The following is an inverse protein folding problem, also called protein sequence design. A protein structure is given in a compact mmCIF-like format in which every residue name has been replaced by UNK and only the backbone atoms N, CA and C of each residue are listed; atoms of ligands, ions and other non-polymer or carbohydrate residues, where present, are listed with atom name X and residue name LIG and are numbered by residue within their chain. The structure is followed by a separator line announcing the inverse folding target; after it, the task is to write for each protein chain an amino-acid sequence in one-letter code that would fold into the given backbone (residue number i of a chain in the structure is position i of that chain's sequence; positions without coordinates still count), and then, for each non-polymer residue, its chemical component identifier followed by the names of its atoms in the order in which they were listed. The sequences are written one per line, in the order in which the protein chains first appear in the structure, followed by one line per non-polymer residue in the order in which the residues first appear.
data_IF_483259906575
#
_entry.id   IF_483259906575
#
_cell.length_a   1.000
_cell.length_b   1.000
_cell.length_c   1.000
_cell.angle_alpha   90.00
_cell.angle_beta   90.00
_cell.angle_gamma   90.00
#
_symmetry.space_group_name_H-M   'P 1'
#
loop_
_entity.id
_entity.type
_entity.pdbx_description
1 polymer ?
#
# COMPACT_ATOMS: atom_id res chain seq x y z
N UNK A 1 20.41 3.33 -18.92
CA UNK A 1 18.89 3.22 -18.72
C UNK A 1 17.85 4.51 -18.72
N UNK A 2 17.07 5.19 -19.25
CA UNK A 2 16.33 5.74 -18.87
C UNK A 2 14.92 5.23 -18.34
N UNK A 3 14.85 5.50 -16.82
CA UNK A 3 13.69 5.11 -16.08
C UNK A 3 13.26 5.98 -14.61
N UNK A 4 12.36 6.60 -14.93
CA UNK A 4 11.86 7.41 -13.54
C UNK A 4 11.61 6.24 -12.57
N UNK A 5 11.81 6.82 -11.18
CA UNK A 5 11.16 6.00 -10.20
C UNK A 5 9.99 7.43 -9.67
N UNK A 6 9.17 6.79 -9.44
CA UNK A 6 7.72 7.53 -8.83
C UNK A 6 7.40 7.10 -7.24
N UNK A 7 7.44 8.09 -6.47
CA UNK A 7 6.99 8.07 -4.70
C UNK A 7 5.79 9.06 -4.81
N UNK A 8 4.80 8.56 -3.80
CA UNK A 8 4.21 9.64 -3.26
C UNK A 8 4.33 9.29 -1.57
N UNK A 9 4.14 10.54 -0.49
CA UNK A 9 4.13 10.40 0.43
C UNK A 9 3.73 11.42 1.58
N UNK A 10 3.31 11.32 2.45
CA UNK A 10 2.95 12.15 3.27
C UNK A 10 3.29 11.88 5.35
N UNK A 11 4.26 13.02 5.61
CA UNK A 11 4.67 12.39 6.88
C UNK A 11 5.80 11.51 6.63
N UNK A 12 6.43 11.10 5.70
CA UNK A 12 7.52 9.85 5.50
C UNK A 12 8.73 10.11 5.31
N UNK A 13 9.40 11.01 6.29
CA UNK A 13 10.87 11.22 6.17
C UNK A 13 11.22 10.31 6.74
N UNK A 14 11.11 9.67 7.75
CA UNK A 14 12.15 8.41 8.07
C UNK A 14 11.91 7.32 7.08
N UNK A 15 11.12 6.62 6.50
CA UNK A 15 11.23 6.18 5.36
C UNK A 15 11.79 6.54 3.86
N UNK A 16 11.84 7.86 3.92
CA UNK A 16 12.76 8.94 2.67
C UNK A 16 14.19 8.56 3.26
N UNK A 17 14.54 8.35 4.46
CA UNK A 17 16.08 8.44 4.51
C UNK A 17 16.56 7.12 4.53
N UNK A 18 15.50 6.06 4.46
CA UNK A 18 15.97 4.71 4.14
C UNK A 18 16.15 4.25 2.48
N UNK A 19 14.81 4.91 1.94
CA UNK A 19 14.64 4.39 0.73
C UNK A 19 15.81 5.16 -0.92
N UNK A 20 15.25 6.43 -0.46
CA UNK A 20 16.07 7.46 -1.54
C UNK A 20 17.68 7.21 -1.74
N UNK A 21 18.35 6.94 -0.91
CA UNK A 21 20.24 6.63 -1.04
C UNK A 21 20.05 5.36 -1.79
N UNK A 22 19.19 4.09 -1.95
CA UNK A 22 18.84 2.99 -2.73
C UNK A 22 18.62 3.25 -4.05
N UNK A 23 18.23 4.43 -4.52
CA UNK A 23 17.44 4.48 -5.65
C UNK A 23 18.65 5.34 -6.99
N UNK A 24 19.64 5.19 -6.40
CA UNK A 24 20.67 6.14 -6.92
C UNK A 24 21.26 5.61 -8.74
N UNK A 25 20.79 4.57 -8.60
CA UNK A 25 20.50 3.84 -10.21
C UNK A 25 19.37 4.45 -11.10
N UNK A 26 18.59 5.24 -10.46
CA UNK A 26 17.41 5.67 -11.15
C UNK A 26 18.32 6.93 -11.85
N UNK A 27 17.35 6.98 -13.43
CA UNK A 27 17.88 8.36 -13.81
C UNK A 27 17.23 9.55 -13.23
N UNK A 28 15.89 9.33 -13.01
CA UNK A 28 15.15 10.28 -12.22
C UNK A 28 14.36 10.00 -10.92
N UNK A 29 14.22 10.74 -10.04
CA UNK A 29 13.18 10.13 -8.76
C UNK A 29 12.31 11.20 -8.87
N UNK A 30 10.72 10.99 -9.18
CA UNK A 30 9.84 12.14 -8.89
C UNK A 30 9.17 12.03 -7.62
N UNK A 31 9.37 12.75 -6.86
CA UNK A 31 8.22 12.69 -5.11
C UNK A 31 7.37 13.49 -5.24
N UNK A 32 6.11 13.21 -5.25
CA UNK A 32 4.84 13.91 -4.69
C UNK A 32 4.55 13.79 -3.71
N UNK A 33 5.05 15.10 -2.79
CA UNK A 33 4.63 15.15 -1.71
C UNK A 33 2.96 15.50 -1.23
N UNK A 34 2.72 14.99 -0.51
CA UNK A 34 1.03 14.82 0.30
C UNK A 34 0.47 15.73 1.20
N UNK A 35 1.39 16.93 1.26
CA UNK A 35 0.94 17.67 2.47
C UNK A 35 1.59 17.74 3.67
N UNK A 36 2.74 16.90 3.68
CA UNK A 36 3.26 17.07 4.14
C UNK A 36 3.57 17.82 5.90
N UNK A 37 3.77 17.69 7.07
CA UNK A 37 4.15 19.00 7.74
C UNK A 37 5.63 18.20 8.82
N UNK A 38 6.47 17.04 8.30
CA UNK A 38 7.40 16.96 8.63
C UNK A 38 8.76 17.07 7.25
N UNK A 39 9.39 16.99 7.83
CA UNK A 39 10.96 17.23 6.78
C UNK A 39 10.62 16.72 5.67
N UNK A 40 9.55 15.82 5.15
CA UNK A 40 9.20 14.75 3.78
C UNK A 40 9.88 15.88 2.67
N UNK A 41 9.43 17.24 2.24
CA UNK A 41 9.53 17.54 1.24
C UNK A 41 10.92 18.15 1.24
N UNK A 42 11.62 18.73 1.96
CA UNK A 42 12.68 19.17 1.96
C UNK A 42 13.87 18.39 1.64
N UNK A 43 13.81 17.42 2.68
CA UNK A 43 14.75 15.98 2.56
C UNK A 43 14.98 15.32 0.85
N UNK A 44 13.84 15.06 0.27
CA UNK A 44 13.70 14.52 -1.04
C UNK A 44 14.19 15.87 -1.64
N UNK A 45 14.22 17.05 -1.77
CA UNK A 45 14.64 18.03 -2.86
C UNK A 45 15.81 18.36 -2.54
N UNK A 46 16.75 18.05 -1.12
CA UNK A 46 18.11 17.80 -1.22
C UNK A 46 18.73 16.76 -1.35
N UNK A 47 17.98 15.86 -1.88
CA UNK A 47 18.35 14.71 -2.59
C UNK A 47 18.64 14.59 -4.22
N UNK A 48 18.12 15.81 -4.54
CA UNK A 48 18.14 15.97 -6.07
C UNK A 48 16.85 15.24 -6.56
N UNK A 49 15.59 14.88 -5.69
CA UNK A 49 14.17 14.16 -6.14
C UNK A 49 13.73 15.61 -7.39
N UNK A 50 13.17 15.46 -8.37
CA UNK A 50 11.74 16.20 -8.22
C UNK A 50 10.81 16.26 -7.89
N UNK A 51 10.84 17.37 -7.03
CA UNK A 51 9.33 17.17 -5.77
C UNK A 51 8.02 17.89 -6.53
N UNK A 52 7.36 17.55 -6.12
CA UNK A 52 5.67 18.21 -6.59
C UNK A 52 4.59 18.04 -5.35
N UNK A 53 4.01 19.18 -4.74
CA UNK A 53 3.33 19.52 -3.93
C UNK A 53 1.82 19.56 -4.10
N UNK A 54 0.83 18.02 -3.49
CA UNK A 54 -0.62 17.99 -3.53
C UNK A 54 -1.36 17.75 -2.80
N UNK A 55 -2.48 17.98 -2.67
CA UNK A 55 -3.34 17.57 -1.64
C UNK A 55 -3.23 15.91 -1.24
N UNK A 56 -3.23 15.88 0.42
CA UNK A 56 -3.51 14.54 0.78
C UNK A 56 -5.02 13.93 0.37
N UNK A 57 -4.94 13.21 -0.68
CA UNK A 57 -5.84 12.66 -1.04
C UNK A 57 -6.47 11.31 -0.43
N UNK A 58 -7.53 10.78 -0.08
CA UNK A 58 -7.79 9.57 0.87
C UNK A 58 -7.69 8.30 -0.38
N UNK A 59 -7.74 8.57 -1.83
CA UNK A 59 -7.38 8.25 -2.62
C UNK A 59 -6.13 7.64 -3.07
N UNK A 60 -4.92 7.60 -2.76
CA UNK A 60 -3.68 7.42 -3.24
C UNK A 60 -3.45 7.12 -4.35
N UNK A 61 -4.78 6.86 -5.27
CA UNK A 61 -4.33 6.08 -6.63
C UNK A 61 -4.05 7.68 -7.55
N UNK A 62 -4.91 8.58 -6.95
CA UNK A 62 -5.46 10.11 -7.68
C UNK A 62 -3.47 10.73 -7.66
N UNK A 63 -2.78 10.49 -6.49
CA UNK A 63 -1.54 11.15 -6.69
C UNK A 63 -0.67 10.31 -7.22
N UNK A 64 -0.58 8.95 -7.06
CA UNK A 64 -0.05 7.94 -7.79
C UNK A 64 0.07 7.91 -9.08
N UNK A 65 -1.20 8.29 -9.78
CA UNK A 65 -1.34 8.53 -11.31
C UNK A 65 -0.37 10.20 -11.61
N UNK A 66 -0.51 11.18 -10.66
CA UNK A 66 -0.03 11.99 -10.74
C UNK A 66 1.53 12.33 -10.95
N UNK A 67 1.93 11.23 -9.79
CA UNK A 67 3.50 11.32 -10.32
C UNK A 67 4.12 10.18 -11.24
N UNK A 68 2.98 9.44 -11.61
CA UNK A 68 3.46 8.77 -13.02
C UNK A 68 3.09 9.27 -13.91
N UNK A 69 2.34 10.71 -14.08
CA UNK A 69 2.52 11.58 -15.18
C UNK A 69 3.52 12.62 -15.19
N UNK A 70 4.15 12.64 -14.36
CA UNK A 70 5.71 13.56 -13.93
C UNK A 70 6.43 13.08 -14.61
N UNK A 71 6.87 12.08 -14.43
CA UNK A 71 7.54 10.73 -14.92
C UNK A 71 7.93 11.27 -16.75
N UNK A 72 10.00 11.14 -16.72
CA UNK A 72 10.53 11.50 -17.95
C UNK A 72 10.78 10.43 -18.61
N UNK A 73 11.17 9.20 -17.86
CA UNK A 73 12.14 7.84 -18.17
C UNK A 73 11.19 7.37 -19.61
N UNK A 74 11.52 6.43 -19.91
CA UNK A 74 10.56 5.40 -20.68
C UNK A 74 10.51 4.47 -19.89
N UNK A 75 10.54 3.81 -18.71
CA UNK A 75 10.12 3.23 -17.80
C UNK A 75 9.84 3.79 -16.76
N UNK A 76 8.86 3.01 -15.80
CA UNK A 76 8.31 4.03 -14.70
C UNK A 76 8.38 2.90 -13.54
N UNK A 77 8.92 3.19 -12.28
CA UNK A 77 9.15 2.10 -11.49
C UNK A 77 8.53 2.76 -10.50
N UNK A 78 7.19 2.47 -9.93
CA UNK A 78 6.56 3.14 -8.81
C UNK A 78 6.75 2.36 -7.43
N UNK A 79 7.10 2.97 -6.28
CA UNK A 79 7.29 2.39 -5.21
C UNK A 79 6.85 2.96 -3.62
N UNK A 80 6.12 2.49 -2.91
CA UNK A 80 5.98 3.35 -1.67
C UNK A 80 7.19 3.24 -1.11
N UNK A 81 7.23 4.35 0.31
CA UNK A 81 8.31 4.81 0.89
C UNK A 81 8.59 3.73 1.78
N UNK A 82 7.46 2.81 2.22
CA UNK A 82 8.19 2.18 3.10
C UNK A 82 8.79 0.45 2.10
N UNK A 83 8.82 0.94 1.47
CA UNK A 83 9.61 -0.44 0.47
C UNK A 83 11.06 0.03 -0.17
N UNK A 84 11.91 -1.21 -0.29
CA UNK A 84 13.04 -1.11 -0.50
C UNK A 84 13.48 -2.28 -1.26
N UNK A 85 14.41 -1.44 -2.16
CA UNK A 85 14.91 -2.12 -3.71
C UNK A 85 16.95 -2.97 -3.70
N UNK A 86 16.55 -4.03 -3.10
CA UNK A 86 17.63 -4.85 -2.87
C UNK A 86 18.79 -4.88 -4.61
N UNK A 87 19.56 -4.94 -4.24
CA UNK A 87 20.38 -4.97 -5.21
C UNK A 87 20.19 -5.92 -6.83
N UNK A 88 20.05 -7.44 -6.40
CA UNK A 88 19.39 -8.37 -7.18
C UNK A 88 18.57 -7.63 -8.16
N UNK A 89 17.32 -7.08 -7.05
CA UNK A 89 16.02 -6.50 -8.02
C UNK A 89 16.46 -5.04 -8.88
N UNK A 90 17.37 -4.30 -8.56
CA UNK A 90 17.95 -3.35 -9.55
C UNK A 90 18.58 -3.96 -10.74
N UNK A 91 19.60 -5.11 -10.71
CA UNK A 91 20.31 -5.79 -11.60
C UNK A 91 19.42 -6.57 -12.45
N UNK A 92 18.42 -6.88 -12.14
CA UNK A 92 16.89 -7.59 -12.41
C UNK A 92 16.75 -6.77 -13.59
N UNK A 93 15.84 -5.72 -12.86
CA UNK A 93 15.28 -4.59 -13.93
C UNK A 93 16.33 -3.89 -15.04
N UNK A 94 17.39 -3.45 -14.61
CA UNK A 94 18.03 -3.19 -15.55
C UNK A 94 18.15 -4.02 -16.72
N UNK A 95 18.41 -5.54 -16.55
CA UNK A 95 18.74 -6.48 -17.62
C UNK A 95 17.04 -6.91 -18.36
N UNK A 96 16.09 -6.69 -17.45
CA UNK A 96 14.72 -6.78 -18.68
C UNK A 96 14.48 -5.22 -19.18
N UNK A 97 14.84 -4.00 -18.94
CA UNK A 97 14.16 -3.00 -19.78
C UNK A 97 15.30 -3.16 -21.06
N UNK A 98 16.25 -3.99 -21.02
CA UNK A 98 16.98 -3.21 -22.43
C UNK A 98 16.94 -4.42 -23.55
N UNK A 99 15.81 -5.72 -22.81
CA UNK A 99 15.63 -6.54 -23.82
C UNK A 99 14.39 -7.22 -24.16
N UNK A 100 13.13 -6.31 -23.46
CA UNK A 100 11.75 -6.90 -23.51
C UNK A 100 11.48 -6.47 -24.27
N UNK A 101 9.67 -7.08 -24.55
CA UNK A 101 8.86 -6.88 -25.15
C UNK A 101 7.50 -6.72 -24.77
N UNK A 102 7.48 -7.04 -23.35
CA UNK A 102 6.76 -6.72 -21.91
C UNK A 102 6.59 -5.41 -21.73
N UNK A 103 5.64 -5.08 -22.06
CA UNK A 103 4.86 -3.46 -21.28
C UNK A 103 4.49 -3.38 -20.44
N UNK A 104 4.97 -4.13 -19.39
CA UNK A 104 4.79 -4.09 -17.98
C UNK A 104 5.67 -5.36 -16.99
N UNK A 105 5.71 -5.32 -15.58
CA UNK A 105 5.84 -6.14 -14.79
C UNK A 105 5.75 -6.50 -13.25
N UNK A 106 5.70 -7.57 -13.09
CA UNK A 106 5.20 -7.90 -11.66
C UNK A 106 6.27 -8.31 -11.29
N UNK A 107 6.19 -8.10 -9.74
CA UNK A 107 7.31 -8.64 -8.68
C UNK A 107 6.36 -9.12 -7.26
N UNK A 108 7.50 -9.78 -6.39
CA UNK A 108 6.58 -10.63 -5.03
C UNK A 108 7.36 -9.39 -4.17
N UNK A 109 6.80 -9.36 -3.11
CA UNK A 109 6.66 -8.28 -2.13
C UNK A 109 7.20 -9.18 -0.56
N UNK A 110 8.14 -9.04 -0.44
CA UNK A 110 8.27 -9.47 1.36
C UNK A 110 8.18 -8.55 2.65
N UNK A 111 6.67 -9.16 2.75
CA UNK A 111 5.99 -8.05 4.36
C UNK A 111 7.01 -8.66 5.12
N UNK A 112 7.36 -7.71 5.90
CA UNK A 112 7.93 -7.23 7.31
C UNK A 112 7.35 -6.74 8.14
N UNK A 113 6.58 -7.52 9.48
CA UNK A 113 6.10 -6.94 10.28
C UNK A 113 6.93 -6.98 11.54
N UNK A 114 7.11 -5.81 12.27
CA UNK A 114 7.76 -5.73 13.46
C UNK A 114 9.40 -6.53 13.21
N UNK A 115 10.07 -6.44 11.89
CA UNK A 115 11.14 -6.72 11.56
C UNK A 115 11.03 -8.14 11.64
N UNK A 116 9.75 -9.12 11.14
CA UNK A 116 9.70 -10.36 10.99
C UNK A 116 9.14 -10.21 9.10
N UNK A 117 9.74 -11.00 8.68
CA UNK A 117 9.37 -11.42 7.30
C UNK A 117 8.24 -12.47 7.40
N UNK A 118 7.04 -12.00 6.97
CA UNK A 118 5.77 -13.21 7.07
C UNK A 118 6.24 -13.97 5.66
N UNK A 119 6.07 -15.27 5.86
CA UNK A 119 6.05 -16.28 4.60
C UNK A 119 5.02 -16.63 4.22
N UNK A 120 4.16 -16.71 5.34
CA UNK A 120 2.72 -18.26 5.79
C UNK A 120 1.76 -16.76 5.71
N UNK A 121 0.45 -17.56 6.26
CA UNK A 121 -0.66 -16.81 6.01
C UNK A 121 -1.37 -15.76 5.25
N UNK A 122 -0.91 -16.49 4.03
CA UNK A 122 -1.48 -15.10 2.34
C UNK A 122 -0.95 -14.29 2.68
N UNK A 123 0.65 -13.93 3.22
CA UNK A 123 1.25 -12.86 3.22
C UNK A 123 2.54 -12.88 2.37
N UNK A 124 2.89 -13.63 1.69
CA UNK A 124 3.74 -14.16 0.79
C UNK A 124 2.87 -15.44 -0.73
N UNK A 125 3.42 -15.28 -1.70
CA UNK A 125 3.94 -13.96 -2.57
C UNK A 125 2.94 -13.29 -2.26
N UNK A 126 3.46 -12.01 -1.95
CA UNK A 126 2.29 -10.81 -2.40
C UNK A 126 2.73 -9.91 -3.45
N UNK A 127 1.98 -10.25 -4.69
CA UNK A 127 2.24 -9.87 -6.12
C UNK A 127 2.18 -8.27 -6.67
N UNK A 128 2.48 -7.46 -6.79
CA UNK A 128 2.62 -5.83 -7.16
C UNK A 128 2.74 -6.18 -8.25
N UNK A 129 2.00 -5.24 -9.74
CA UNK A 129 2.68 -4.40 -10.95
C UNK A 129 3.39 -3.41 -10.16
N UNK A 130 4.43 -3.25 -10.37
CA UNK A 130 5.62 -2.10 -10.25
C UNK A 130 5.99 -1.44 -11.45
N UNK A 131 6.81 -2.18 -12.29
CA UNK A 131 7.71 -1.37 -13.62
C UNK A 131 6.66 -1.56 -14.87
N UNK A 132 6.75 -0.45 -15.20
CA UNK A 132 6.12 -0.54 -16.66
C UNK A 132 6.48 0.60 -17.72
N UNK A 133 6.10 0.64 -18.70
CA UNK A 133 6.47 1.12 -20.10
C UNK A 133 5.97 2.79 -19.92
N UNK A 134 5.98 3.99 -19.98
CA UNK A 134 5.24 5.15 -19.36
C UNK A 134 4.53 5.31 -20.44
N UNK A 135 3.12 5.42 -20.30
CA UNK A 135 1.90 5.51 -20.73
C UNK A 135 1.39 4.25 -21.13
N UNK A 136 1.83 3.15 -20.76
CA UNK A 136 0.98 1.42 -20.92
C UNK A 136 0.49 1.41 -19.60
N UNK A 137 0.42 1.86 -18.56
CA UNK A 137 -0.27 2.01 -17.32
C UNK A 137 -0.61 2.82 -16.72
N UNK A 138 -2.20 2.84 -16.08
CA UNK A 138 -3.08 3.84 -15.43
C UNK A 138 -3.93 3.20 -14.51
N UNK A 139 -4.27 4.36 -13.47
CA UNK A 139 -5.44 3.87 -12.15
C UNK A 139 -6.52 4.50 -12.86
N UNK A 140 -7.45 3.53 -12.63
CA UNK A 140 -8.91 4.15 -13.04
C UNK A 140 -9.60 5.21 -12.11
N UNK A 141 -8.82 5.70 -11.29
CA UNK A 141 -9.15 6.52 -9.95
C UNK A 141 -10.47 6.73 -9.54
N UNK A 142 -11.10 5.66 -9.55
CA UNK A 142 -12.89 5.38 -9.00
C UNK A 142 -12.34 5.26 -7.74
N UNK A 143 -11.39 4.48 -7.32
CA UNK A 143 -11.08 3.74 -5.61
C UNK A 143 -10.15 3.59 -5.13
N UNK A 144 -9.91 3.44 -4.03
CA UNK A 144 -8.64 3.12 -3.43
C UNK A 144 -8.17 1.65 -3.30
N UNK A 145 -8.75 0.63 -3.89
CA UNK A 145 -8.26 -0.42 -4.36
C UNK A 145 -8.06 -0.90 -5.52
N UNK A 146 -8.18 -0.06 -6.02
CA UNK A 146 -7.66 -0.53 -7.64
C UNK A 146 -6.11 -0.64 -7.90
N UNK A 147 -6.57 -1.77 -9.02
CA UNK A 147 -5.01 -2.36 -9.49
C UNK A 147 -4.74 -1.18 -10.82
N UNK A 148 -3.86 -1.18 -11.16
CA UNK A 148 -2.98 -0.56 -12.48
C UNK A 148 -3.51 -1.84 -13.89
N UNK A 149 -4.34 -0.70 -14.40
CA UNK A 149 -5.01 -1.57 -15.53
C UNK A 149 -3.40 -1.07 -16.64
N UNK A 150 -2.70 -2.19 -17.69
CA UNK A 150 -2.02 -2.39 -18.18
C UNK A 150 -2.35 -2.49 -19.65
N UNK A 151 -1.77 -1.94 -20.69
CA UNK A 151 -1.97 -1.78 -22.15
C UNK A 151 -0.66 -2.77 -22.37
N UNK A 152 -0.85 -4.15 -22.60
CA UNK A 152 -0.10 -4.47 -23.49
C UNK A 152 0.39 -6.49 -22.66
N UNK A 153 1.67 -6.95 -22.70
CA UNK A 153 2.06 -7.55 -21.75
C UNK A 153 2.41 -7.60 -20.68
N UNK A 154 2.37 -8.66 -20.20
CA UNK A 154 3.09 -8.72 -18.32
C UNK A 154 3.76 -9.55 -18.13
N UNK A 155 5.46 -9.09 -17.94
CA UNK A 155 6.20 -9.84 -17.53
C UNK A 155 6.10 -10.32 -15.99
N UNK A 156 6.91 -11.17 -15.26
CA UNK A 156 7.11 -11.13 -13.73
C UNK A 156 8.50 -11.05 -13.72
N UNK A 157 9.08 -10.49 -12.32
CA UNK A 157 10.57 -10.25 -12.21
C UNK A 157 10.58 -11.20 -10.73
N UNK A 158 11.89 -11.92 -10.95
CA UNK A 158 12.55 -13.27 -9.97
C UNK A 158 12.34 -12.71 -8.32
N UNK A 159 12.61 -11.52 -8.78
CA UNK A 159 13.44 -10.92 -7.41
C UNK A 159 12.67 -10.65 -6.57
N UNK A 160 12.71 -10.55 -5.39
CA UNK A 160 11.78 -9.66 -4.14
C UNK A 160 12.41 -8.46 -4.03
N UNK A 161 11.22 -7.10 -4.12
CA UNK A 161 10.84 -6.39 -2.82
C UNK A 161 10.49 -6.65 -2.00
N UNK A 162 11.68 -5.77 -0.83
CA UNK A 162 11.39 -5.55 0.75
C UNK A 162 9.96 -4.76 0.91
N UNK A 163 9.44 -5.12 2.05
CA UNK A 163 8.22 -4.13 2.05
C UNK A 163 8.38 -4.11 3.91
N UNK A 164 7.97 -2.55 4.80
CA UNK A 164 7.99 -2.60 6.05
C UNK A 164 7.06 -1.76 6.52
N UNK A 165 5.78 -2.55 6.48
CA UNK A 165 4.37 -1.69 6.28
C UNK A 165 4.13 -0.82 8.01
N UNK A 166 4.92 -1.85 8.75
CA UNK A 166 5.08 -1.76 10.33
C UNK A 166 5.94 -2.02 11.07
N UNK A 167 6.61 -0.87 11.37
CA UNK A 167 7.86 -0.77 12.45
C UNK A 167 7.87 -1.10 13.76
N UNK A 168 6.17 -0.71 14.13
CA UNK A 168 5.78 -1.66 15.41
C UNK A 168 3.81 -1.79 15.62
N UNK A 169 3.79 -1.96 16.92
CA UNK A 169 2.46 -2.47 17.30
C UNK A 169 1.63 -1.26 17.49
N UNK A 170 2.08 0.08 17.62
CA UNK A 170 1.67 1.45 18.08
C UNK A 170 1.00 1.68 16.41
N UNK A 171 1.91 1.82 15.62
CA UNK A 171 1.74 2.13 14.03
C UNK A 171 0.78 1.34 13.14
N UNK A 172 0.68 -0.43 13.39
CA UNK A 172 -0.10 -0.70 13.06
C UNK A 172 -1.40 -0.33 13.15
N UNK A 173 -1.89 -0.34 14.82
CA UNK A 173 -3.03 -0.49 15.46
C UNK A 173 -3.32 1.25 14.94
N UNK A 174 -2.81 2.03 14.27
CA UNK A 174 -3.18 3.30 13.85
C UNK A 174 -3.66 3.26 12.83
N UNK A 175 -3.11 2.90 11.83
CA UNK A 175 -2.92 2.37 10.38
C UNK A 175 -4.24 1.05 10.24
N UNK A 176 -4.38 0.20 11.31
CA UNK A 176 -5.98 -0.47 11.64
C UNK A 176 -7.02 0.20 11.91
N UNK A 177 -7.11 1.44 12.84
CA UNK A 177 -7.75 2.21 13.28
C UNK A 177 -8.58 3.29 11.81
N UNK A 178 -7.47 3.85 10.96
CA UNK A 178 -7.60 4.15 9.58
C UNK A 178 -8.39 3.38 8.89
N UNK A 179 -7.99 2.07 8.79
CA UNK A 179 -8.27 1.30 7.15
C UNK A 179 -9.78 0.83 7.44
N UNK A 180 -9.87 0.18 8.52
CA UNK A 180 -11.11 -0.26 9.41
C UNK A 180 -12.43 0.95 9.40
N UNK A 181 -12.09 2.35 8.68
CA UNK A 181 -13.09 3.38 9.01
C UNK A 181 -13.23 3.32 7.75
N UNK A 182 -12.57 3.43 6.91
CA UNK A 182 -12.48 3.47 5.11
C UNK A 182 -13.19 2.36 5.16
N UNK A 183 -12.92 1.08 4.91
CA UNK A 183 -13.76 -0.14 4.70
C UNK A 183 -15.10 0.13 5.27
N UNK A 184 -15.42 0.34 6.33
CA UNK A 184 -16.73 1.02 6.92
C UNK A 184 -17.57 1.58 6.03
N UNK A 185 -17.19 2.67 5.22
CA UNK A 185 -17.51 3.81 4.37
C UNK A 185 -18.06 2.40 3.14
N UNK A 186 -17.10 2.10 2.74
CA UNK A 186 -17.44 0.93 1.53
C UNK A 186 -18.99 -0.07 2.05
N UNK A 187 -18.62 -0.81 3.07
CA UNK A 187 -19.83 -1.50 3.65
C UNK A 187 -21.25 -0.46 3.30
N UNK A 188 -20.95 0.82 3.80
CA UNK A 188 -22.28 1.13 3.57
C UNK A 188 -22.91 1.91 2.45
N UNK A 189 -21.73 2.40 1.44
CA UNK A 189 -21.53 2.79 0.35
C UNK A 189 -22.37 1.62 -0.43
N UNK A 190 -22.19 -0.25 -0.25
CA UNK A 190 -22.22 -1.01 -1.25
C UNK A 190 -23.81 -1.11 -0.22
N UNK A 191 -24.63 -0.70 0.00
CA UNK A 191 -25.55 -1.01 1.04
C UNK A 191 -26.17 -2.00 2.47
N UNK A 192 -24.80 -2.07 2.83
CA UNK A 192 -24.80 -3.14 3.63
C UNK A 192 -25.59 -2.79 4.77
N UNK A 193 -26.67 -3.23 5.44
CA UNK A 193 -27.65 -2.80 6.73
C UNK A 193 -27.02 -3.70 7.95
N UNK A 194 -27.03 -3.20 9.20
CA UNK A 194 -27.59 -3.75 10.38
C UNK A 194 -28.35 -4.26 11.07
N UNK A 195 -28.37 -5.81 10.29
CA UNK A 195 -29.33 -6.50 10.89
C UNK A 195 -28.98 -7.91 11.74
N UNK A 196 -29.51 -8.63 12.38
CA UNK A 196 -29.22 -9.76 13.17
C UNK A 196 -28.58 -10.75 12.33
N UNK A 197 -28.93 -11.06 10.96
CA UNK A 197 -28.29 -12.05 10.14
C UNK A 197 -27.06 -11.33 9.52
N UNK A 198 -26.67 -9.77 9.27
CA UNK A 198 -25.63 -9.74 9.09
C UNK A 198 -24.48 -9.81 10.24
N UNK A 199 -25.25 -9.31 11.96
CA UNK A 199 -24.46 -9.35 12.34
C UNK A 199 -23.75 -10.95 12.86
N UNK A 200 -24.70 -11.66 12.46
CA UNK A 200 -24.18 -13.25 13.17
C UNK A 200 -22.87 -13.13 12.11
N UNK A 201 -23.12 -12.53 10.52
CA UNK A 201 -21.84 -13.12 9.74
C UNK A 201 -20.70 -12.15 10.00
N UNK A 202 -20.89 -10.93 10.81
CA UNK A 202 -19.42 -9.78 10.65
C UNK A 202 -18.88 -10.09 11.65
N UNK A 203 -19.79 -10.27 12.97
CA UNK A 203 -18.96 -10.46 14.50
C UNK A 203 -18.74 -12.43 14.93
N UNK A 204 -19.49 -13.49 13.62
CA UNK A 204 -18.99 -14.67 14.00
C UNK A 204 -18.14 -15.22 13.14
N UNK A 205 -18.87 -15.00 11.98
CA UNK A 205 -18.88 -16.28 10.70
C UNK A 205 -17.58 -16.03 10.17
N UNK A 206 -17.67 -14.64 9.23
CA UNK A 206 -16.31 -14.34 8.94
C UNK A 206 -15.17 -13.96 9.73
N UNK A 207 -15.33 -13.51 10.72
CA UNK A 207 -13.95 -13.46 11.48
C UNK A 207 -13.01 -14.97 12.04
N UNK A 208 -14.38 -16.17 12.46
CA UNK A 208 -13.57 -16.63 12.16
C UNK A 208 -13.29 -17.52 11.45
N UNK A 209 -13.84 -17.73 10.43
CA UNK A 209 -13.58 -18.31 8.93
C UNK A 209 -12.20 -17.90 8.54
N UNK A 210 -11.96 -16.38 8.61
CA UNK A 210 -10.92 -15.74 8.56
C UNK A 210 -9.58 -15.99 8.49
N UNK A 211 -9.85 -16.24 10.33
CA UNK A 211 -8.66 -17.07 11.19
C UNK A 211 -8.53 -17.62 10.85
N UNK A 212 -9.18 -18.88 10.62
CA UNK A 212 -8.60 -20.65 10.45
C UNK A 212 -8.27 -20.51 8.85
N UNK A 213 -8.85 -19.56 8.52
CA UNK A 213 -8.06 -19.46 7.09
C UNK A 213 -6.37 -19.30 7.06
N UNK A 214 -6.62 -17.97 7.29
CA UNK A 214 -5.28 -17.44 7.70
C UNK A 214 -3.89 -18.13 8.74
N UNK A 215 -4.63 -18.63 9.77
CA UNK A 215 -3.82 -19.43 10.85
C UNK A 215 -3.39 -20.56 10.68
N UNK A 216 -4.24 -21.51 10.33
CA UNK A 216 -4.00 -23.06 9.79
C UNK A 216 -3.84 -23.14 8.59
N UNK A 217 -4.97 -22.87 7.33
CA UNK A 217 -4.73 -23.52 6.03
C UNK A 217 -3.87 -22.78 5.32
N UNK A 218 -3.47 -21.67 5.95
CA UNK A 218 -2.39 -21.37 4.96
C UNK A 218 -0.97 -21.08 5.75
N UNK A 219 -0.84 -21.77 7.36
CA UNK A 219 0.10 -21.52 7.51
C UNK A 219 0.30 -20.76 8.48
N UNK A 220 -0.08 -19.78 8.80
CA UNK A 220 0.10 -18.42 9.87
C UNK A 220 1.19 -19.18 10.84
N UNK A 221 0.54 -19.82 11.71
CA UNK A 221 1.26 -20.30 12.63
C UNK A 221 2.55 -20.61 12.53
N UNK A 222 3.15 -20.98 11.22
CA UNK A 222 4.31 -20.95 10.88
C UNK A 222 5.18 -19.61 11.04
N UNK A 223 4.93 -18.66 10.89
CA UNK A 223 5.38 -17.15 11.29
C UNK A 223 5.59 -16.82 12.83
N UNK A 224 5.24 -17.55 13.49
CA UNK A 224 5.01 -17.61 15.28
C UNK A 224 4.37 -16.92 15.85
N UNK A 225 4.71 -15.91 16.41
CA UNK A 225 3.84 -14.92 16.88
C UNK A 225 3.37 -13.82 15.93
N UNK A 226 4.18 -12.84 14.82
CA UNK A 226 3.89 -12.24 14.28
C UNK A 226 2.85 -12.83 13.36
N UNK A 227 2.29 -14.09 12.62
CA UNK A 227 1.70 -14.65 12.11
C UNK A 227 0.49 -14.68 12.83
N UNK A 228 0.52 -15.27 14.47
CA UNK A 228 -0.81 -14.98 15.11
C UNK A 228 -1.25 -13.58 15.34
N UNK A 229 -0.44 -12.85 15.48
CA UNK A 229 -1.12 -11.70 15.52
C UNK A 229 -1.65 -10.70 14.17
N UNK A 230 -0.90 -11.12 12.93
CA UNK A 230 -1.69 -11.12 11.76
C UNK A 230 -3.03 -11.99 11.50
N UNK A 231 -3.12 -12.90 11.87
CA UNK A 231 -4.30 -13.89 11.67
C UNK A 231 -5.80 -12.98 12.55
N UNK A 232 -5.14 -12.54 13.55
CA UNK A 232 -6.13 -11.99 14.88
C UNK A 232 -6.57 -10.87 14.02
N UNK A 233 -5.84 -9.88 13.68
CA UNK A 233 -6.29 -8.44 13.36
C UNK A 233 -6.95 -8.63 12.35
N UNK A 234 -6.61 -9.55 11.75
CA UNK A 234 -7.27 -9.58 10.07
C UNK A 234 -8.82 -10.39 10.49
N UNK A 235 -9.01 -10.91 11.18
CA UNK A 235 -10.45 -11.77 11.54
C UNK A 235 -10.89 -10.06 12.04
N UNK A 236 -10.39 -9.54 13.40
CA UNK A 236 -11.18 -8.66 13.92
C UNK A 236 -11.24 -7.34 13.00
N UNK A 237 -10.74 -7.12 12.18
CA UNK A 237 -10.93 -6.40 10.72
C UNK A 237 -12.56 -6.25 10.50
N UNK A 238 -13.06 -7.85 10.59
CA UNK A 238 -14.26 -7.88 9.95
C UNK A 238 -15.27 -6.71 11.09
N UNK A 239 -15.24 -7.49 12.58
CA UNK A 239 -15.96 -6.72 13.20
C UNK A 239 -15.72 -5.16 13.70
N UNK A 240 -14.49 -4.98 13.46
CA UNK A 240 -14.35 -3.34 13.62
C UNK A 240 -15.21 -2.42 12.41
N UNK A 241 -14.61 -2.63 11.73
CA UNK A 241 -15.62 -2.08 10.85
C UNK A 241 -17.23 -2.50 10.16
N UNK A 242 -17.69 -3.31 11.29
CA UNK A 242 -18.94 -3.55 11.06
C UNK A 242 -19.51 -2.35 12.18
N UNK A 243 -18.88 -2.57 13.10
CA UNK A 243 -18.98 -1.56 14.55
C UNK A 243 -19.25 -0.06 13.99
N UNK A 244 -18.31 0.07 12.92
CA UNK A 244 -17.70 1.39 12.75
C UNK A 244 -19.11 1.43 11.61
N UNK A 245 -19.55 0.72 10.55
CA UNK A 245 -20.82 0.76 10.00
C UNK A 245 -21.98 1.22 10.77
N UNK A 246 -22.19 0.66 11.90
CA UNK A 246 -23.29 0.45 13.04
C UNK A 246 -23.38 2.20 13.20
N UNK A 247 -22.22 2.55 13.83
CA UNK A 247 -21.88 3.99 14.33
C UNK A 247 -22.10 5.37 13.06
N UNK A 248 -21.01 4.69 11.72
CA UNK A 248 -22.01 5.75 10.93
C UNK A 248 -23.14 5.64 10.22
N UNK A 249 -23.77 4.97 10.47
CA UNK A 249 -25.54 4.63 10.44
C UNK A 249 -26.76 5.36 10.95
N UNK A 250 -26.08 5.18 12.36
CA UNK A 250 -26.82 5.24 13.71
C UNK A 250 -26.14 7.13 14.54
N UNK A 251 -25.63 7.56 14.25
CA UNK A 251 -24.54 8.27 14.46
C UNK A 251 -25.27 10.18 14.18
N UNK A 252 -25.88 10.88 14.49
CA UNK A 252 -26.53 11.97 13.83
C UNK A 252 -24.98 12.83 13.24
N UNK A 253 -25.46 13.30 11.79
CA UNK A 253 -24.20 13.94 11.13
C UNK A 253 -23.48 15.34 12.71
N UNK A 254 -24.21 15.87 12.98
CA UNK A 254 -23.85 16.90 13.90
C UNK A 254 -23.09 16.67 15.09
N UNK A 255 -22.92 15.64 15.16
CA UNK A 255 -21.90 14.73 16.60
C UNK A 255 -20.67 14.16 15.82
N UNK A 256 -20.69 14.86 14.63
CA UNK A 256 -19.16 13.84 13.54
C UNK A 256 -18.23 14.95 13.80
N UNK A 257 -17.07 15.34 14.79
CA UNK A 257 -16.29 16.08 14.89
C UNK A 257 -15.56 15.62 13.03
N UNK A 258 -15.57 16.67 12.46
CA UNK A 258 -14.70 16.41 11.17
C UNK A 258 -13.18 15.89 11.91
N UNK A 259 -13.37 14.47 11.11
CA UNK A 259 -11.72 14.17 10.92
C UNK A 259 -11.04 14.76 10.66
N UNK A 260 -10.14 16.00 11.39
CA UNK A 260 -8.86 16.94 10.64
C UNK A 260 -8.28 16.06 9.61
N UNK A 261 -7.48 17.00 8.29
CA UNK A 261 -6.50 16.63 8.09
C UNK A 261 -5.54 15.50 8.37
N UNK A 262 -5.50 16.04 9.77
CA UNK A 262 -4.30 14.77 10.76
C UNK A 262 -4.27 14.17 11.34
N UNK A 263 -5.17 13.16 11.43
CA UNK A 263 -5.37 12.31 11.58
C UNK A 263 -5.27 10.63 11.09
N UNK A 264 -4.17 10.84 9.93
CA UNK A 264 -3.90 9.73 9.36
C UNK A 264 -2.38 9.66 10.00
N UNK A 265 -2.22 8.01 10.22
CA UNK A 265 -1.06 7.74 10.36
C UNK A 265 0.35 7.67 10.02
#
# INVERSE_FOLDING_TARGET
MNLSVTIIGHNEVDHLRELLPLLKWATEIVYVDCESQDDSLEFARDLGCRVFSRPNNTNLNVNKSYAMEQASGDWVFYVDPDERIPENLVEEIEKVIQATTNSAFKLKRRNHYFGHWLRHGSQYPDTQLRLFQRGSASFPNQHVHEKLIVKGSIGSLQSDMLHFPYLNISQFLSKFEFYSGVEAGYLRDAGVQVTAGNSIRFLLLKPFSRFLRRYLFKGGFRDGFPGLFCAIFDALNFVVRYFKLWELTHTPPAKREPQGPDSRP
#
